data_IF_783895691736
#
_entry.id   IF_783895691736
#
_cell.length_a   1.000
_cell.length_b   1.000
_cell.length_c   1.000
_cell.angle_alpha   90.00
_cell.angle_beta   90.00
_cell.angle_gamma   90.00
#
_symmetry.space_group_name_H-M   'P 1'
#
loop_
_entity.id
_entity.type
_entity.pdbx_description
1 polymer ?
#
# COMPACT_ATOMS: atom_id res chain seq x y z
N UNK A 1 -2.95 17.46 -0.57
CA UNK A 1 -3.75 16.77 0.50
C UNK A 1 -3.12 15.90 1.30
N UNK A 2 -2.41 15.93 2.39
CA UNK A 2 -1.76 14.95 3.36
C UNK A 2 -2.95 14.14 3.92
N UNK A 3 -2.35 12.76 3.27
CA UNK A 3 -2.88 11.59 3.41
C UNK A 3 -2.80 11.14 4.65
N UNK A 4 -3.98 10.67 5.24
CA UNK A 4 -3.90 10.70 6.84
C UNK A 4 -4.15 8.35 6.96
N UNK A 5 -2.94 8.40 7.00
CA UNK A 5 -2.06 7.42 6.48
C UNK A 5 -0.69 7.32 6.04
N UNK A 6 0.03 8.13 5.57
CA UNK A 6 1.16 7.81 4.70
C UNK A 6 2.46 7.20 5.65
N UNK A 7 2.65 6.47 5.36
CA UNK A 7 3.43 5.55 6.44
C UNK A 7 4.87 6.13 6.86
N UNK A 8 5.62 7.32 5.98
CA UNK A 8 6.31 7.97 6.01
C UNK A 8 6.15 9.05 7.48
N UNK A 9 4.97 9.93 7.35
CA UNK A 9 4.66 10.44 8.60
C UNK A 9 4.35 9.62 9.65
N UNK A 10 3.85 8.46 9.64
CA UNK A 10 3.82 7.76 10.67
C UNK A 10 4.95 6.98 11.10
N UNK A 11 6.29 6.91 10.35
CA UNK A 11 7.30 6.48 11.19
C UNK A 11 8.17 7.95 11.41
N UNK A 12 8.11 8.78 10.94
CA UNK A 12 8.52 10.36 11.52
C UNK A 12 8.09 10.67 12.74
N UNK A 13 6.56 10.21 13.26
CA UNK A 13 5.71 10.56 14.29
C UNK A 13 6.43 9.39 15.32
N UNK A 14 6.57 8.41 14.95
CA UNK A 14 7.13 7.24 15.75
C UNK A 14 8.48 8.03 16.50
N UNK A 15 9.53 8.06 15.76
CA UNK A 15 10.77 8.74 15.92
C UNK A 15 10.70 9.65 16.89
N UNK A 16 9.70 10.56 17.01
CA UNK A 16 9.74 11.75 17.59
C UNK A 16 9.44 11.20 19.18
N UNK A 17 8.47 10.48 18.82
CA UNK A 17 7.70 9.05 20.41
C UNK A 17 9.03 9.15 20.94
N UNK A 18 9.88 8.03 20.09
CA UNK A 18 10.94 7.85 21.12
C UNK A 18 12.05 9.23 21.57
N UNK A 19 12.31 9.88 20.53
CA UNK A 19 13.26 10.53 20.67
C UNK A 19 12.92 11.68 22.50
N UNK A 20 11.52 11.74 22.49
CA UNK A 20 10.62 12.23 23.71
C UNK A 20 10.76 11.27 24.79
N UNK A 21 10.93 9.72 24.60
CA UNK A 21 11.65 8.78 25.47
C UNK A 21 12.39 8.71 25.99
N UNK A 22 13.87 9.02 25.01
CA UNK A 22 14.77 9.01 25.47
C UNK A 22 15.33 10.03 26.48
N UNK A 23 14.65 11.42 25.88
CA UNK A 23 14.84 12.85 27.02
C UNK A 23 14.08 12.61 28.32
N UNK A 24 13.02 12.12 28.23
CA UNK A 24 12.44 11.25 29.67
C UNK A 24 13.36 10.77 30.27
N UNK A 25 14.27 9.25 30.01
CA UNK A 25 15.09 8.72 30.60
C UNK A 25 16.56 9.29 30.79
N UNK A 26 16.70 10.44 29.84
CA UNK A 26 17.97 10.93 30.60
C UNK A 26 17.75 11.81 31.54
N UNK A 27 16.48 12.85 31.96
CA UNK A 27 15.77 13.74 32.77
C UNK A 27 16.24 12.73 34.00
N UNK A 28 15.35 11.54 34.05
CA UNK A 28 15.21 11.08 35.32
C UNK A 28 16.75 10.29 36.01
N UNK A 29 17.86 9.83 34.97
CA UNK A 29 18.99 9.87 35.38
C UNK A 29 19.80 10.88 35.76
N UNK A 30 19.71 11.88 35.14
CA UNK A 30 20.51 13.07 35.45
C UNK A 30 19.87 13.91 36.98
N UNK A 31 18.87 13.84 37.29
CA UNK A 31 18.05 14.35 38.63
C UNK A 31 18.67 13.07 39.80
N UNK A 32 18.91 11.67 39.05
CA UNK A 32 18.95 10.49 40.43
C UNK A 32 20.61 10.60 40.24
N UNK A 33 21.67 10.95 39.17
CA UNK A 33 22.56 11.52 39.58
C UNK A 33 23.28 12.69 40.24
N UNK A 34 22.56 13.73 40.27
CA UNK A 34 22.26 14.90 41.23
C UNK A 34 21.99 14.72 42.62
N UNK A 35 21.06 13.48 42.69
CA UNK A 35 20.68 13.44 44.04
C UNK A 35 21.68 12.53 44.49
N UNK A 36 22.55 11.74 44.22
CA UNK A 36 23.73 11.18 44.56
C UNK A 36 25.00 11.79 44.88
N UNK A 37 24.86 12.38 44.03
CA UNK A 37 26.30 13.72 44.24
C UNK A 37 25.97 14.61 45.27
N UNK A 38 24.59 14.72 46.21
CA UNK A 38 24.43 15.59 46.78
C UNK A 38 25.32 15.71 48.34
N UNK A 39 25.79 16.34 48.52
CA UNK A 39 27.23 16.30 49.86
C UNK A 39 26.35 16.20 50.85
N UNK A 40 25.22 17.08 51.30
CA UNK A 40 24.52 17.21 52.82
C UNK A 40 23.98 15.71 52.93
N UNK A 41 24.44 15.50 54.55
CA UNK A 41 23.50 14.07 55.00
C UNK A 41 22.76 14.61 56.23
N UNK A 42 21.64 13.86 55.63
CA UNK A 42 20.48 13.86 57.46
C UNK A 42 19.30 13.13 56.49
N UNK A 43 18.56 12.69 57.41
CA UNK A 43 17.59 11.93 57.37
C UNK A 43 16.38 12.64 56.32
N UNK A 44 16.49 14.22 56.15
CA UNK A 44 15.92 14.79 54.72
C UNK A 44 16.44 14.48 53.66
N UNK A 45 18.11 14.37 53.92
CA UNK A 45 18.38 13.93 52.20
C UNK A 45 18.10 12.87 51.68
N UNK A 46 18.58 11.36 52.83
CA UNK A 46 17.97 10.30 52.70
C UNK A 46 16.44 9.97 51.81
N UNK A 47 15.53 10.76 52.26
CA UNK A 47 13.82 10.73 51.87
C UNK A 47 14.12 11.31 50.13
N UNK A 48 14.97 12.58 50.38
CA UNK A 48 15.42 13.26 48.99
C UNK A 48 16.04 11.95 47.90
N UNK A 49 16.66 11.48 48.37
CA UNK A 49 17.16 10.63 47.56
C UNK A 49 16.39 9.48 47.26
N UNK A 50 15.68 8.70 47.90
CA UNK A 50 14.45 8.17 47.90
C UNK A 50 13.47 8.37 46.96
N UNK A 51 13.02 9.78 47.14
CA UNK A 51 12.14 10.46 45.97
C UNK A 51 12.20 10.52 45.18
N UNK A 52 13.28 10.66 44.28
CA UNK A 52 14.21 10.82 43.09
C UNK A 52 14.50 9.54 42.56
N UNK A 53 14.39 8.42 42.98
CA UNK A 53 14.37 7.22 42.74
C UNK A 53 13.29 6.76 42.50
N UNK A 54 12.61 6.67 42.91
CA UNK A 54 10.77 6.88 42.95
C UNK A 54 10.62 7.49 41.65
N UNK A 55 10.63 8.41 41.69
CA UNK A 55 10.56 9.13 40.90
C UNK A 55 11.06 8.88 39.14
N UNK A 56 12.20 8.93 39.14
CA UNK A 56 13.14 8.19 38.01
C UNK A 56 12.57 6.42 37.65
N UNK A 57 12.10 5.89 38.67
CA UNK A 57 11.18 4.68 37.68
C UNK A 57 9.87 4.77 37.33
N UNK A 58 9.29 5.90 37.65
CA UNK A 58 8.27 6.84 37.50
C UNK A 58 8.22 6.94 35.50
N UNK A 59 9.41 8.05 35.34
CA UNK A 59 10.03 8.45 34.01
C UNK A 59 10.09 7.48 33.12
N UNK A 60 11.11 6.18 34.01
CA UNK A 60 11.05 5.06 33.32
C UNK A 60 9.98 4.17 32.04
N UNK A 61 9.37 4.31 33.16
CA UNK A 61 7.66 3.54 33.16
C UNK A 61 7.00 4.32 31.95
N UNK A 62 7.02 5.72 31.97
CA UNK A 62 6.26 6.72 31.20
C UNK A 62 7.20 6.38 29.92
N UNK A 63 8.44 6.43 29.58
CA UNK A 63 9.52 6.06 28.75
C UNK A 63 9.12 4.77 28.04
N UNK A 64 9.16 3.94 28.72
CA UNK A 64 8.37 2.59 27.85
C UNK A 64 7.09 2.53 27.33
N UNK A 65 6.23 3.82 27.66
CA UNK A 65 4.74 3.45 27.14
C UNK A 65 5.06 3.93 25.94
N UNK A 66 5.92 5.14 26.13
CA UNK A 66 6.29 5.91 24.88
C UNK A 66 6.99 5.41 23.67
N UNK A 67 8.24 4.01 23.47
CA UNK A 67 8.75 3.28 22.73
C UNK A 67 7.34 1.99 22.68
N UNK A 68 6.01 1.76 23.38
CA UNK A 68 5.71 0.87 22.79
C UNK A 68 4.31 1.67 21.77
N UNK A 69 4.38 2.91 22.06
CA UNK A 69 3.65 3.53 21.17
C UNK A 69 4.27 3.79 19.74
N UNK A 70 5.03 4.13 19.71
CA UNK A 70 6.65 4.53 18.60
C UNK A 70 6.15 2.96 18.21
N UNK A 71 6.65 1.87 18.71
CA UNK A 71 6.24 0.53 17.94
C UNK A 71 4.91 0.25 17.40
N UNK A 72 3.97 0.28 18.05
CA UNK A 72 2.41 0.64 17.32
C UNK A 72 2.35 1.11 16.30
N UNK A 73 3.02 2.43 15.72
CA UNK A 73 2.78 3.34 15.03
C UNK A 73 3.57 2.82 13.55
N UNK A 74 5.04 2.11 14.05
CA UNK A 74 5.74 1.48 12.77
C UNK A 74 5.07 0.13 12.14
N UNK A 75 3.94 -0.33 13.50
CA UNK A 75 3.64 -1.53 12.91
C UNK A 75 2.38 -1.44 12.00
N UNK A 76 1.67 -0.15 12.08
CA UNK A 76 0.36 0.17 11.57
C UNK A 76 1.10 0.97 10.13
N UNK A 77 2.32 1.71 10.23
CA UNK A 77 3.30 2.49 8.41
C UNK A 77 3.95 0.99 7.86
N UNK A 78 4.01 -0.37 8.85
CA UNK A 78 4.02 -1.73 7.87
C UNK A 78 2.84 -2.00 7.13
N UNK A 79 1.62 -2.45 8.08
CA UNK A 79 0.88 -3.23 7.09
C UNK A 79 0.26 -1.83 6.28
N UNK A 80 0.33 -0.61 5.98
CA UNK A 80 -0.05 0.25 4.93
C UNK A 80 0.76 0.12 3.94
N UNK A 81 2.11 0.31 4.24
CA UNK A 81 3.25 -0.52 2.69
C UNK A 81 2.94 -1.62 2.22
N UNK A 82 2.01 -2.75 3.60
CA UNK A 82 2.16 -4.11 2.58
C UNK A 82 0.98 -3.67 1.59
N UNK A 83 0.00 -3.33 1.99
CA UNK A 83 -1.35 -3.03 1.54
C UNK A 83 -0.82 -2.04 0.22
N UNK A 84 -0.37 -1.10 -0.04
CA UNK A 84 0.05 -0.56 -0.69
C UNK A 84 0.80 -1.08 -1.91
N UNK A 85 1.97 -1.90 -1.55
CA UNK A 85 2.48 -3.02 -2.30
C UNK A 85 1.15 -4.11 -3.19
N UNK A 86 0.47 -4.78 -2.05
CA UNK A 86 -0.59 -5.54 -2.71
C UNK A 86 -1.55 -4.56 -3.62
N UNK A 87 -1.74 -3.53 -3.72
CA UNK A 87 -2.56 -2.86 -4.80
C UNK A 87 -1.92 -2.71 -5.88
N UNK A 88 -0.54 -2.69 -5.65
CA UNK A 88 0.30 -1.99 -6.76
C UNK A 88 0.20 -3.41 -7.63
N UNK A 89 0.42 -4.43 -6.91
CA UNK A 89 0.71 -5.76 -7.74
C UNK A 89 -0.45 -6.04 -8.37
N UNK A 90 -1.62 -6.08 -7.71
CA UNK A 90 -2.64 -5.82 -8.25
C UNK A 90 -3.34 -5.29 -10.20
N UNK A 91 -2.78 -4.07 -9.57
CA UNK A 91 -2.55 -2.90 -10.65
C UNK A 91 -1.69 -3.38 -11.90
N UNK A 92 -0.78 -3.61 -11.64
CA UNK A 92 0.26 -3.96 -12.71
C UNK A 92 -0.15 -5.48 -12.95
N UNK A 93 -0.40 -6.65 -12.74
CA UNK A 93 -1.49 -8.05 -12.86
C UNK A 93 -2.53 -7.44 -13.69
N UNK A 94 -3.32 -6.73 -13.71
CA UNK A 94 -4.79 -6.13 -14.33
C UNK A 94 -4.36 -5.52 -15.63
N UNK A 95 -3.24 -4.85 -15.57
CA UNK A 95 -3.10 -3.96 -16.58
C UNK A 95 -1.72 -4.32 -17.66
N UNK A 96 -1.03 -5.32 -17.03
CA UNK A 96 -0.21 -6.37 -18.10
C UNK A 96 -1.58 -7.44 -18.90
N UNK A 97 -2.62 -7.74 -18.04
CA UNK A 97 -3.53 -8.51 -18.96
C UNK A 97 -3.97 -7.96 -19.93
N UNK A 98 -4.65 -6.69 -19.91
CA UNK A 98 -5.82 -5.86 -20.76
C UNK A 98 -4.29 -5.79 -21.51
N UNK A 99 -3.21 -5.68 -21.61
CA UNK A 99 -2.37 -4.66 -22.58
C UNK A 99 -2.52 -6.32 -23.58
N UNK A 100 -1.55 -7.51 -22.96
CA UNK A 100 -2.09 -8.80 -24.04
C UNK A 100 -3.29 -9.09 -24.34
N UNK A 101 -4.00 -8.96 -23.51
CA UNK A 101 -5.57 -9.19 -24.09
C UNK A 101 -5.63 -8.15 -25.33
N UNK A 102 -5.71 -6.95 -25.76
CA UNK A 102 -5.65 -5.99 -26.95
C UNK A 102 -5.09 -6.08 -28.12
N UNK A 103 -3.54 -6.62 -27.29
CA UNK A 103 -2.61 -6.83 -28.30
C UNK A 103 -2.89 -8.50 -29.54
N UNK A 104 -3.58 -9.30 -29.06
CA UNK A 104 -4.41 -10.64 -29.09
C UNK A 104 -5.26 -10.15 -29.71
N UNK A 105 -6.33 -9.47 -29.21
CA UNK A 105 -7.50 -8.58 -29.67
C UNK A 105 -7.54 -8.38 -31.30
N UNK A 106 -6.65 -6.98 -31.09
CA UNK A 106 -5.93 -5.85 -32.33
C UNK A 106 -5.41 -7.63 -33.67
N UNK A 107 -4.28 -8.67 -32.98
CA UNK A 107 -4.16 -9.25 -33.76
C UNK A 107 -5.43 -10.07 -34.58
N UNK A 108 -6.26 -10.70 -34.06
CA UNK A 108 -7.39 -11.08 -34.21
C UNK A 108 -8.50 -10.51 -35.13
N UNK A 109 -8.47 -9.45 -34.76
CA UNK A 109 -9.28 -8.12 -35.93
C UNK A 109 -8.08 -8.17 -37.42
N UNK A 110 -7.08 -7.89 -36.93
CA UNK A 110 -5.97 -7.74 -38.01
C UNK A 110 -6.28 -9.16 -39.54
N UNK A 111 -6.36 -10.71 -38.85
CA UNK A 111 -6.02 -11.21 -39.00
C UNK A 111 -8.09 -11.47 -39.65
N UNK A 112 -8.87 -11.09 -39.51
CA UNK A 112 -10.35 -11.25 -40.00
C UNK A 112 -9.94 -10.31 -40.82
N UNK A 113 -9.81 -9.15 -40.92
CA UNK A 113 -9.72 -7.86 -41.93
C UNK A 113 -8.88 -8.57 -43.12
N UNK A 114 -7.94 -9.49 -42.82
CA UNK A 114 -7.32 -10.10 -44.33
C UNK A 114 -8.14 -11.08 -44.33
N UNK A 115 -8.64 -11.62 -44.20
CA UNK A 115 -9.54 -12.83 -44.69
C UNK A 115 -10.89 -13.10 -45.23
N UNK A 116 -10.99 -11.04 -44.84
CA UNK A 116 -12.43 -10.52 -45.58
C UNK A 116 -12.14 -10.08 -46.75
N UNK A 117 -10.71 -9.58 -46.64
CA UNK A 117 -10.42 -8.90 -48.08
C UNK A 117 -9.90 -9.79 -49.11
N UNK A 118 -9.10 -10.97 -48.56
CA UNK A 118 -8.72 -11.97 -49.50
C UNK A 118 -10.20 -12.79 -49.85
N UNK A 119 -11.42 -12.65 -49.39
CA UNK A 119 -12.68 -12.93 -49.50
C UNK A 119 -12.92 -12.07 -50.82
N UNK A 120 -13.31 -11.10 -50.46
CA UNK A 120 -13.38 -10.10 -51.19
C UNK A 120 -13.05 -9.76 -52.81
N UNK A 121 -11.41 -9.84 -52.60
CA UNK A 121 -10.68 -10.30 -53.86
C UNK A 121 -11.11 -11.76 -54.62
N UNK A 122 -11.19 -12.64 -53.75
CA UNK A 122 -11.75 -13.90 -54.80
C UNK A 122 -13.01 -14.08 -55.18
N UNK A 123 -14.04 -13.29 -54.71
CA UNK A 123 -15.69 -13.39 -54.95
C UNK A 123 -15.64 -12.38 -56.06
N UNK A 124 -14.25 -11.26 -56.40
CA UNK A 124 -14.68 -10.18 -57.09
C UNK A 124 -14.06 -11.26 -58.47
N UNK A 125 -13.97 -12.37 -58.43
CA UNK A 125 -12.67 -12.87 -59.64
C UNK A 125 -14.02 -13.78 -60.40
N UNK A 126 -14.82 -14.74 -58.95
CA UNK A 126 -15.37 -16.11 -59.21
C UNK A 126 -16.78 -15.95 -58.76
N UNK A 127 -18.04 -15.13 -59.31
CA UNK A 127 -19.42 -15.72 -59.26
C UNK A 127 -19.73 -15.68 -57.88
N UNK A 128 -21.10 -14.62 -57.02
CA UNK A 128 -21.92 -14.89 -55.68
C UNK A 128 -21.82 -16.21 -55.52
N UNK A 129 -21.91 -15.97 -53.89
CA UNK A 129 -22.83 -17.61 -53.23
C UNK A 129 -22.93 -16.20 -51.82
N UNK A 130 -23.91 -16.42 -51.35
CA UNK A 130 -24.59 -15.59 -50.03
C UNK A 130 -24.12 -17.05 -48.50
N UNK A 131 -23.35 -16.56 -47.70
CA UNK A 131 -22.65 -16.99 -47.12
C UNK A 131 -22.86 -15.82 -45.64
N UNK A 132 -23.51 -16.20 -44.28
CA UNK A 132 -23.16 -15.33 -43.39
C UNK A 132 -22.42 -14.70 -43.16
N UNK A 133 -22.86 -13.18 -42.84
CA UNK A 133 -22.23 -12.02 -42.78
C UNK A 133 -20.45 -12.45 -41.64
N UNK A 134 -19.45 -12.32 -41.73
CA UNK A 134 -18.50 -12.95 -41.08
C UNK A 134 -18.92 -11.73 -39.79
N UNK A 135 -18.79 -12.05 -38.78
CA UNK A 135 -18.99 -11.08 -37.22
C UNK A 135 -18.12 -11.08 -37.07
N UNK A 136 -17.76 -9.25 -36.69
CA UNK A 136 -16.43 -8.94 -35.93
C UNK A 136 -16.05 -9.82 -34.77
N UNK A 137 -14.80 -9.92 -34.58
CA UNK A 137 -13.80 -10.53 -33.27
C UNK A 137 -14.37 -9.34 -32.54
N UNK A 138 -15.20 -9.76 -30.94
CA UNK A 138 -15.77 -9.24 -29.95
C UNK A 138 -14.28 -9.09 -28.77
N UNK A 139 -14.08 -8.40 -27.84
CA UNK A 139 -12.91 -8.16 -27.10
C UNK A 139 -13.54 -8.97 -25.91
N UNK A 140 -12.35 -10.05 -25.08
CA UNK A 140 -13.18 -10.96 -24.45
C UNK A 140 -13.55 -9.90 -22.78
N UNK A 141 -13.21 -8.61 -22.47
CA UNK A 141 -13.89 -8.30 -21.34
C UNK A 141 -14.71 -7.05 -22.00
N UNK A 142 -15.90 -7.52 -23.30
CA UNK A 142 -16.82 -6.35 -23.28
C UNK A 142 -17.89 -6.97 -22.59
N UNK A 143 -18.87 -5.91 -21.63
CA UNK A 143 -19.50 -5.97 -20.96
C UNK A 143 -19.30 -6.38 -19.11
N UNK A 144 -17.52 -6.38 -19.46
CA UNK A 144 -17.01 -5.95 -17.89
C UNK A 144 -17.34 -5.08 -17.18
N UNK A 145 -17.85 -4.95 -15.44
CA UNK A 145 -17.81 -4.07 -15.06
C UNK A 145 -16.42 -2.98 -14.93
N UNK A 146 -15.44 -3.96 -15.11
CA UNK A 146 -13.81 -3.44 -15.33
C UNK A 146 -13.59 -3.46 -16.49
N UNK A 147 -12.80 -2.49 -17.40
CA UNK A 147 -12.57 -2.33 -18.30
C UNK A 147 -11.77 -1.48 -18.75
N UNK A 148 -10.65 -1.38 -19.92
CA UNK A 148 -9.60 -0.61 -19.57
C UNK A 148 -9.81 0.97 -19.66
N UNK A 149 -10.66 1.22 -20.18
CA UNK A 149 -11.01 2.54 -20.01
C UNK A 149 -11.95 3.38 -18.50
N UNK A 150 -12.31 2.56 -17.83
CA UNK A 150 -12.31 2.95 -16.38
C UNK A 150 -11.79 2.06 -15.32
N UNK A 151 -10.58 2.42 -15.38
CA UNK A 151 -10.05 1.91 -13.99
C UNK A 151 -9.72 2.94 -13.39
N UNK A 152 -9.61 2.12 -12.14
CA UNK A 152 -9.54 3.17 -11.36
C UNK A 152 -8.23 3.87 -11.14
N UNK A 153 -7.42 5.44 -10.51
CA UNK A 153 -6.72 5.97 -10.82
C UNK A 153 -5.71 4.86 -9.78
N UNK A 154 -4.37 5.02 -10.26
CA UNK A 154 -2.92 4.27 -9.38
C UNK A 154 -3.21 4.40 -8.46
N UNK A 155 -3.15 3.45 -7.24
CA UNK A 155 -3.05 3.59 -5.93
C UNK A 155 -4.39 3.82 -5.14
N UNK A 156 -5.71 3.80 -5.82
CA UNK A 156 -6.59 3.87 -4.87
C UNK A 156 -6.86 2.31 -4.23
N UNK A 157 -7.77 2.55 -3.49
CA UNK A 157 -8.24 1.24 -2.48
C UNK A 157 -9.17 0.69 -3.55
N UNK A 158 -10.00 1.19 -4.06
CA UNK A 158 -10.72 0.18 -5.18
C UNK A 158 -9.70 -0.80 -6.20
N UNK A 159 -8.89 -0.78 -6.54
CA UNK A 159 -7.83 -2.02 -6.70
C UNK A 159 -7.73 -3.38 -6.00
N UNK A 160 -8.63 -2.88 -4.96
CA UNK A 160 -8.78 -4.70 -4.44
C UNK A 160 -10.06 -4.95 -4.84
N UNK A 161 -10.86 -4.48 -4.84
CA UNK A 161 -12.17 -4.84 -5.73
C UNK A 161 -12.04 -5.29 -6.98
N UNK A 162 -11.48 -3.94 -8.01
CA UNK A 162 -10.56 -4.98 -9.22
C UNK A 162 -9.97 -5.89 -9.45
N UNK A 163 -9.13 -6.54 -8.21
CA UNK A 163 -8.39 -7.53 -7.70
C UNK A 163 -8.96 -9.04 -7.87
N UNK A 164 -10.20 -9.24 -6.70
CA UNK A 164 -11.17 -10.12 -6.72
C UNK A 164 -11.78 -10.11 -7.85
N UNK A 165 -12.44 -8.98 -8.36
CA UNK A 165 -13.20 -8.99 -9.10
C UNK A 165 -12.33 -9.97 -10.85
N UNK A 166 -10.99 -9.64 -11.29
CA UNK A 166 -9.93 -9.74 -12.19
C UNK A 166 -9.72 -11.79 -11.85
N UNK A 167 -9.85 -11.70 -10.19
CA UNK A 167 -9.23 -13.44 -9.62
C UNK A 167 -11.15 -14.03 -10.29
N UNK A 168 -12.61 -13.62 -9.79
CA UNK A 168 -13.03 -14.12 -10.17
C UNK A 168 -13.52 -14.65 -11.77
N UNK A 169 -12.70 -13.82 -12.95
CA UNK A 169 -12.64 -14.25 -14.03
C UNK A 169 -11.45 -14.94 -14.24
N UNK A 170 -10.95 -14.92 -13.81
CA UNK A 170 -9.53 -16.61 -13.75
C UNK A 170 -8.37 -15.28 -14.08
N UNK A 171 -8.53 -14.00 -14.39
CA UNK A 171 -7.21 -13.17 -14.76
C UNK A 171 -5.94 -13.39 -13.90
N UNK A 172 -6.34 -13.53 -12.86
CA UNK A 172 -5.38 -13.07 -11.52
C UNK A 172 -5.20 -14.28 -10.39
#
# INVERSE_FOLDING_TARGET
MAFYGDPDELDRLAGQIEQRADDVRKHGADMDTQAGAMRWKSIAADRCRESVAGDRKSLDGTADKLDDAAAILRQHAQQVRELIAAIKRIAESVVNWFNGAIDRFNKAVESFKNAVADMADAVGDALGFGGDEPKPPKPPWEGWKYQPDNLPPPGDKQWLEVGEFMRAQGVA
#
